data_IF_403405390092
#
_entry.id   IF_403405390092
#
_cell.length_a   1.000
_cell.length_b   1.000
_cell.length_c   1.000
_cell.angle_alpha   90.00
_cell.angle_beta   90.00
_cell.angle_gamma   90.00
#
_symmetry.space_group_name_H-M   'P 1'
#
loop_
_entity.id
_entity.type
_entity.pdbx_description
1 polymer ?
#
# COMPACT_ATOMS: atom_id res chain seq x y z
N UNK A 1 -2.38 -18.82 11.96
CA UNK A 1 -2.24 -19.68 10.64
C UNK A 1 -3.06 -18.22 9.94
N UNK A 2 -2.62 -17.85 8.79
CA UNK A 2 -3.50 -17.48 7.21
C UNK A 2 -4.27 -18.14 7.28
N UNK A 3 -5.40 -17.24 6.97
CA UNK A 3 -6.40 -18.21 6.11
C UNK A 3 -6.41 -18.09 4.37
N UNK A 4 -6.27 -19.20 4.23
CA UNK A 4 -6.57 -19.79 2.75
C UNK A 4 -7.88 -19.24 2.18
N UNK A 5 -7.61 -18.34 1.19
CA UNK A 5 -8.97 -18.17 0.64
C UNK A 5 -9.08 -18.45 -1.05
N UNK A 6 -9.99 -18.96 -1.23
CA UNK A 6 -10.22 -19.62 -2.70
C UNK A 6 -9.90 -19.01 -3.92
N UNK A 7 -9.14 -19.69 -4.80
CA UNK A 7 -8.36 -18.96 -5.85
C UNK A 7 -9.44 -18.05 -6.84
N UNK A 8 -10.71 -18.02 -6.73
CA UNK A 8 -11.52 -16.79 -7.70
C UNK A 8 -12.12 -15.70 -6.67
N UNK A 9 -11.62 -16.01 -5.37
CA UNK A 9 -11.88 -14.87 -4.57
C UNK A 9 -10.34 -14.44 -4.54
N UNK A 10 -9.37 -14.59 -4.74
CA UNK A 10 -8.15 -14.06 -4.91
C UNK A 10 -7.93 -13.57 -6.11
N UNK A 11 -8.34 -13.96 -7.42
CA UNK A 11 -8.58 -13.33 -8.53
C UNK A 11 -9.67 -12.35 -8.73
N UNK A 12 -10.56 -12.26 -7.85
CA UNK A 12 -11.49 -10.74 -8.18
C UNK A 12 -10.34 -9.81 -7.38
N UNK A 13 -9.88 -9.89 -6.22
CA UNK A 13 -9.11 -8.82 -5.37
C UNK A 13 -7.84 -8.44 -6.10
N UNK A 14 -7.00 -9.52 -6.74
CA UNK A 14 -6.04 -9.07 -7.84
C UNK A 14 -6.26 -8.35 -9.29
N UNK A 15 -7.79 -8.90 -9.59
CA UNK A 15 -8.02 -7.43 -10.82
C UNK A 15 -8.50 -6.47 -10.46
N UNK A 16 -9.08 -6.68 -8.94
CA UNK A 16 -9.66 -5.06 -8.49
C UNK A 16 -8.40 -3.87 -8.32
N UNK A 17 -7.30 -4.94 -8.01
CA UNK A 17 -5.88 -4.59 -7.41
C UNK A 17 -5.50 -3.84 -8.23
N UNK A 18 -5.49 -4.13 -9.93
CA UNK A 18 -4.79 -4.21 -10.63
C UNK A 18 -3.52 -4.72 -10.44
N UNK A 19 -3.56 -5.77 -9.86
CA UNK A 19 -2.38 -6.61 -9.18
C UNK A 19 -1.04 -5.61 -8.37
N UNK A 20 -1.71 -4.51 -8.14
CA UNK A 20 -0.84 -3.70 -7.02
C UNK A 20 -1.03 -3.87 -5.37
N UNK A 21 0.02 -3.91 -4.98
CA UNK A 21 0.11 -3.64 -3.56
C UNK A 21 -1.18 -2.57 -3.59
N UNK A 22 -2.23 -2.41 -2.73
CA UNK A 22 -2.75 -1.53 -2.46
C UNK A 22 -2.48 -0.57 -1.49
N UNK A 23 -1.19 -0.71 -0.60
CA UNK A 23 -0.78 0.32 -0.12
C UNK A 23 0.64 0.93 -0.71
N UNK A 24 1.71 0.29 -1.08
CA UNK A 24 2.92 0.99 -1.99
C UNK A 24 2.47 0.77 -3.23
N UNK A 25 1.61 0.26 -3.94
CA UNK A 25 1.18 0.18 -5.29
C UNK A 25 2.55 -0.08 -6.35
N UNK A 26 2.87 -0.89 -5.32
CA UNK A 26 4.48 -2.24 -6.15
C UNK A 26 2.79 -3.26 -7.15
N UNK A 27 4.03 -3.49 -7.92
CA UNK A 27 3.44 -4.50 -8.88
C UNK A 27 3.58 -5.78 -9.24
N UNK A 28 2.59 -6.90 -8.46
CA UNK A 28 2.91 -8.22 -8.37
C UNK A 28 3.73 -8.92 -9.36
N UNK A 29 3.62 -8.57 -10.48
CA UNK A 29 4.44 -9.23 -11.27
C UNK A 29 5.94 -9.38 -11.63
N UNK A 30 6.42 -8.38 -10.32
CA UNK A 30 7.85 -7.93 -10.87
C UNK A 30 8.86 -8.12 -9.56
N UNK A 31 7.86 -9.17 -8.70
CA UNK A 31 8.08 -9.60 -6.93
C UNK A 31 8.45 -10.62 -7.17
N UNK A 32 9.62 -10.88 -6.48
CA UNK A 32 10.21 -12.75 -6.02
C UNK A 32 8.76 -13.74 -5.67
N UNK A 33 8.34 -12.80 -4.39
CA UNK A 33 7.24 -13.47 -3.48
C UNK A 33 5.65 -12.32 -3.90
N UNK A 34 4.93 -13.74 -4.31
CA UNK A 34 3.13 -13.56 -4.44
C UNK A 34 2.74 -12.57 -3.64
N UNK A 35 1.91 -11.81 -4.05
CA UNK A 35 1.39 -11.07 -2.54
C UNK A 35 0.19 -12.18 -1.82
N UNK A 36 -0.12 -11.72 -1.25
CA UNK A 36 -1.16 -11.87 0.30
C UNK A 36 -2.17 -10.96 0.03
N UNK A 37 -3.14 -11.30 1.28
CA UNK A 37 -4.36 -10.89 1.01
C UNK A 37 -4.45 -10.73 2.76
N UNK A 38 -4.55 -9.29 2.77
CA UNK A 38 -4.50 -8.42 4.19
C UNK A 38 -5.98 -8.09 4.58
N UNK A 39 -5.91 -8.68 5.88
CA UNK A 39 -7.32 -7.68 6.67
C UNK A 39 -7.69 -6.55 6.70
N UNK A 40 -8.15 -5.80 5.87
CA UNK A 40 -7.76 -4.19 6.48
C UNK A 40 -8.22 -3.74 7.66
N UNK A 41 -9.11 -4.18 8.40
CA UNK A 41 -8.94 -4.19 9.40
C UNK A 41 -8.99 -5.69 10.33
N UNK A 42 -8.26 -5.99 11.26
CA UNK A 42 -8.10 -7.13 11.57
C UNK A 42 -9.20 -8.35 12.11
N UNK A 43 -9.38 -9.40 11.97
CA UNK A 43 -10.31 -10.10 12.26
C UNK A 43 -10.97 -10.36 14.00
N UNK A 44 -9.48 -9.77 15.12
CA UNK A 44 -9.49 -9.45 15.83
C UNK A 44 -9.96 -8.48 16.51
N UNK A 45 -10.22 -7.13 15.80
CA UNK A 45 -10.52 -5.73 15.79
C UNK A 45 -11.72 -5.78 15.07
N UNK A 46 -12.73 -6.39 14.85
CA UNK A 46 -14.10 -6.53 14.23
C UNK A 46 -13.79 -6.76 12.61
N UNK A 47 -13.16 -7.24 12.30
CA UNK A 47 -13.24 -7.10 10.82
C UNK A 47 -13.66 -8.56 10.58
N UNK A 48 -13.62 -8.97 9.05
CA UNK A 48 -14.75 -10.09 8.35
C UNK A 48 -13.68 -10.11 7.22
N UNK A 49 -14.46 -11.31 6.93
CA UNK A 49 -13.76 -12.60 5.31
C UNK A 49 -14.55 -11.61 4.03
N UNK A 50 -15.26 -10.13 4.33
CA UNK A 50 -15.93 -9.92 2.97
C UNK A 50 -15.04 -9.32 1.69
N UNK A 51 -14.96 -9.13 0.46
CA UNK A 51 -14.87 -8.56 -0.24
C UNK A 51 -14.37 -6.77 0.19
N UNK A 52 -15.16 -6.25 1.16
CA UNK A 52 -14.66 -5.12 1.60
C UNK A 52 -13.98 -4.49 2.63
N UNK A 53 -13.77 -5.83 3.30
CA UNK A 53 -12.46 -5.76 3.76
C UNK A 53 -11.46 -6.21 4.13
N UNK A 54 -10.55 -6.36 2.39
CA UNK A 54 -9.57 -7.60 1.62
C UNK A 54 -9.23 -6.77 0.69
N UNK A 55 -7.80 -6.82 0.89
CA UNK A 55 -7.13 -5.81 0.51
C UNK A 55 -5.57 -6.77 -0.45
N UNK A 56 -5.44 -6.84 -1.26
CA UNK A 56 -4.03 -6.89 -2.22
C UNK A 56 -2.67 -6.38 -1.23
N UNK A 57 -1.79 -7.37 -0.59
CA UNK A 57 -0.52 -6.62 -0.23
C UNK A 57 0.37 -7.25 -0.83
N UNK A 58 1.53 -6.60 -0.53
CA UNK A 58 2.94 -7.37 -0.56
C UNK A 58 3.60 -7.73 0.57
N UNK A 59 4.02 -8.44 0.61
CA UNK A 59 4.85 -9.04 1.74
C UNK A 59 5.17 -8.19 2.74
N UNK A 60 6.04 -7.16 2.24
CA UNK A 60 6.44 -6.35 3.37
C UNK A 60 5.54 -5.39 3.95
N UNK A 61 4.27 -4.85 2.89
CA UNK A 61 3.49 -4.46 3.90
C UNK A 61 2.40 -4.81 4.65
N UNK A 62 2.23 -6.50 4.06
CA UNK A 62 1.08 -7.14 5.25
C UNK A 62 2.21 -7.31 6.58
N UNK A 63 3.46 -7.61 6.65
CA UNK A 63 4.20 -8.14 7.50
C UNK A 63 3.86 -6.35 8.41
N UNK A 64 4.58 -5.52 8.21
CA UNK A 64 4.46 -4.17 8.56
C UNK A 64 3.52 -3.76 8.98
N UNK A 65 2.14 -3.67 8.44
CA UNK A 65 0.96 -3.51 9.14
C UNK A 65 0.21 -4.43 9.83
N UNK A 66 0.72 -5.97 10.03
CA UNK A 66 0.43 -6.90 10.87
C UNK A 66 -1.40 -6.74 11.32
N UNK A 67 -1.84 -6.15 12.84
CA UNK A 67 -2.56 -5.87 13.03
C UNK A 67 -3.13 -3.98 13.50
N UNK A 68 -2.10 -3.30 13.02
CA UNK A 68 -2.37 -2.09 12.51
C UNK A 68 -3.15 -1.54 12.15
N UNK A 69 -4.21 -0.63 12.53
CA UNK A 69 -5.09 0.09 11.82
C UNK A 69 -5.10 1.53 12.13
N UNK A 70 -4.20 2.15 13.25
CA UNK A 70 -3.73 3.64 13.29
C UNK A 70 -2.49 3.78 14.05
N UNK A 71 -1.70 4.88 14.25
CA UNK A 71 -0.73 4.74 14.77
C UNK A 71 -0.86 5.59 15.56
N UNK A 72 -0.39 6.36 16.86
CA UNK A 72 -0.04 7.29 17.74
C UNK A 72 0.84 8.66 16.77
N UNK A 73 0.39 9.88 17.21
CA UNK A 73 1.33 10.87 16.88
C UNK A 73 1.61 11.48 17.82
N UNK A 74 2.72 11.35 18.63
CA UNK A 74 3.70 11.69 19.87
C UNK A 74 3.41 13.13 19.61
N UNK A 75 3.47 14.34 19.16
CA UNK A 75 3.44 15.55 18.56
C UNK A 75 1.98 16.13 19.41
N UNK A 76 0.55 15.05 18.50
CA UNK A 76 -0.37 15.66 18.88
C UNK A 76 -1.27 14.81 19.94
N UNK A 77 -0.42 13.36 20.43
CA UNK A 77 -1.25 12.83 21.30
C UNK A 77 -2.51 11.78 20.85
N UNK A 78 -2.52 11.89 19.41
CA UNK A 78 -3.59 11.54 18.83
C UNK A 78 -3.28 10.22 18.00
N UNK A 79 -4.10 9.32 17.86
CA UNK A 79 -4.46 8.25 16.85
C UNK A 79 -4.63 8.57 15.69
N UNK A 80 -3.60 8.47 14.61
CA UNK A 80 -3.94 8.91 13.36
C UNK A 80 -4.55 7.62 12.11
N UNK A 81 -5.32 6.98 12.06
CA UNK A 81 -5.82 5.73 10.89
C UNK A 81 -5.04 5.95 10.18
N UNK A 82 -4.57 4.52 9.91
CA UNK A 82 -3.88 4.09 8.20
C UNK A 82 -4.80 4.12 7.46
N UNK A 83 -3.97 4.66 6.08
CA UNK A 83 -4.71 4.50 5.10
C UNK A 83 -5.75 2.91 4.74
N UNK A 84 -6.82 3.44 4.33
CA UNK A 84 -7.82 2.27 4.27
C UNK A 84 -8.01 2.24 2.90
N UNK A 85 -7.67 1.17 1.87
CA UNK A 85 -8.23 0.81 0.49
C UNK A 85 -9.31 0.60 0.00
N UNK A 86 -9.88 0.20 0.81
CA UNK A 86 -11.45 -0.35 0.83
C UNK A 86 -12.47 1.46 0.94
N UNK A 87 -12.26 2.23 1.86
CA UNK A 87 -13.12 3.44 2.11
C UNK A 87 -12.47 4.45 1.57
N UNK A 88 -11.03 4.71 1.03
CA UNK A 88 -10.22 5.40 0.56
C UNK A 88 -9.87 5.60 -0.29
N UNK A 89 -9.53 6.55 -1.61
CA UNK A 89 -8.55 6.27 -2.31
C UNK A 89 -7.40 6.82 -2.37
N UNK A 90 -5.75 6.17 -2.94
CA UNK A 90 -4.65 6.06 -2.64
C UNK A 90 -4.02 7.72 -3.21
N UNK A 91 -5.41 8.34 -4.29
CA UNK A 91 -4.31 9.45 -4.85
C UNK A 91 -4.71 10.98 -3.93
N UNK A 92 -6.06 10.39 -2.88
CA UNK A 92 -6.18 11.80 -1.77
C UNK A 92 -5.08 11.88 -0.69
N UNK A 93 -4.06 10.77 -0.37
CA UNK A 93 -3.42 10.76 0.54
C UNK A 93 -1.82 10.68 0.30
N UNK A 94 -1.47 10.18 -0.91
CA UNK A 94 0.04 9.85 -1.60
C UNK A 94 0.04 10.38 -3.02
N UNK A 95 0.77 10.87 -3.40
CA UNK A 95 1.38 11.15 -4.68
C UNK A 95 3.22 10.67 -4.90
N UNK A 96 3.31 9.75 -6.26
CA UNK A 96 4.61 10.15 -6.39
C UNK A 96 5.52 11.43 -6.44
N UNK A 97 6.73 11.62 -6.22
CA UNK A 97 7.92 12.29 -6.60
C UNK A 97 7.89 12.48 -7.98
N UNK A 98 8.11 13.76 -8.43
CA UNK A 98 8.18 14.22 -9.53
C UNK A 98 9.62 13.12 -10.62
N UNK A 99 10.23 12.35 -10.11
CA UNK A 99 11.06 11.40 -10.10
C UNK A 99 10.57 9.54 -10.02
N UNK A 100 9.40 9.77 -9.34
CA UNK A 100 8.95 8.63 -9.33
C UNK A 100 9.37 7.61 -8.21
N UNK A 101 10.53 7.66 -7.46
CA UNK A 101 11.06 7.22 -6.36
C UNK A 101 10.83 7.13 -5.21
N UNK A 102 9.85 8.45 -4.75
CA UNK A 102 9.40 8.21 -3.31
C UNK A 102 8.12 8.53 -3.48
N UNK A 103 7.36 7.72 -2.31
CA UNK A 103 5.90 8.17 -2.47
C UNK A 103 6.19 9.60 -0.93
N UNK A 104 4.83 10.70 -1.53
CA UNK A 104 5.05 11.73 -0.69
C UNK A 104 3.39 11.79 -0.21
N UNK A 105 3.32 12.20 0.68
CA UNK A 105 2.38 12.57 2.38
C UNK A 105 1.61 13.64 1.65
N UNK A 106 0.07 13.74 1.33
CA UNK A 106 -0.69 14.80 1.14
C UNK A 106 -1.57 15.02 2.38
N UNK A 107 -1.51 13.71 3.09
CA UNK A 107 -2.58 14.25 4.44
C UNK A 107 -1.82 13.51 5.65
N UNK A 108 -1.95 13.86 6.90
CA UNK A 108 -2.29 13.08 8.21
C UNK A 108 -1.95 11.36 8.17
N UNK A 109 -3.30 10.85 7.68
CA UNK A 109 -3.06 9.76 7.12
C UNK A 109 -1.97 9.19 6.51
N UNK A 110 -2.01 9.94 4.97
CA UNK A 110 -1.00 9.46 4.41
C UNK A 110 0.82 9.32 4.98
N UNK A 111 0.80 10.37 5.77
CA UNK A 111 1.89 10.27 6.59
C UNK A 111 1.88 9.23 7.59
N UNK A 112 1.40 8.91 8.29
CA UNK A 112 1.15 7.56 9.11
C UNK A 112 1.41 6.38 8.71
N UNK A 113 0.61 6.51 7.10
CA UNK A 113 0.92 5.12 6.78
C UNK A 113 2.32 4.81 5.90
N UNK A 114 3.08 6.10 5.39
CA UNK A 114 4.14 5.70 4.88
C UNK A 114 5.14 5.62 6.36
N UNK A 115 4.68 6.22 7.57
CA UNK A 115 5.95 5.53 8.73
C UNK A 115 5.46 4.43 9.11
N UNK A 116 4.41 4.13 9.03
CA UNK A 116 4.34 2.56 9.59
C UNK A 116 4.17 1.39 8.53
N UNK A 117 4.52 1.86 7.72
CA UNK A 117 4.63 0.23 6.69
C UNK A 117 6.11 0.89 6.24
N UNK A 118 6.75 2.10 6.47
CA UNK A 118 8.00 2.04 5.63
C UNK A 118 8.21 1.79 4.45
N UNK A 119 7.48 2.95 3.67
CA UNK A 119 7.17 2.80 2.65
C UNK A 119 8.03 3.12 1.65
N UNK A 120 8.78 4.07 1.70
CA UNK A 120 10.04 4.74 1.54
C UNK A 120 11.72 4.09 1.73
N UNK A 121 11.41 2.70 2.16
CA UNK A 121 12.84 2.62 2.47
C UNK A 121 14.19 2.41 1.86
N UNK A 122 15.05 2.64 2.24
CA UNK A 122 16.33 2.76 1.16
C UNK A 122 16.07 1.54 -0.27
N UNK A 123 15.96 -0.08 0.07
CA UNK A 123 15.68 -0.85 -1.08
C UNK A 123 14.81 -0.46 -1.86
N UNK A 124 13.77 -0.20 -1.26
CA UNK A 124 12.62 -0.25 -2.34
C UNK A 124 12.84 1.30 -2.98
N UNK A 125 13.55 2.38 -2.66
CA UNK A 125 13.67 3.18 -3.85
C UNK A 125 14.75 3.10 -4.46
N UNK A 126 15.03 2.23 -4.09
CA UNK A 126 16.53 1.51 -5.30
C UNK A 126 15.78 0.54 -6.25
N UNK A 127 15.14 -0.24 -5.69
CA UNK A 127 13.94 -1.14 -6.99
C UNK A 127 13.37 0.11 -7.86
N UNK A 128 12.82 0.74 -6.93
CA UNK A 128 11.95 1.49 -8.13
C UNK A 128 12.38 2.37 -9.12
N UNK A 129 14.06 3.17 -8.61
CA UNK A 129 14.57 3.71 -9.40
C UNK A 129 15.13 2.66 -10.66
N UNK A 130 15.47 1.54 -10.49
CA UNK A 130 15.32 0.36 -11.37
C UNK A 130 14.26 -0.02 -12.41
N UNK A 131 12.87 -0.08 -11.70
CA UNK A 131 12.32 0.05 -12.29
C UNK A 131 11.47 1.48 -13.35
N UNK A 132 12.19 2.42 -12.91
CA UNK A 132 11.46 3.36 -13.88
C UNK A 132 12.77 3.19 -14.93
N UNK A 133 13.97 2.92 -14.88
CA UNK A 133 14.80 2.63 -16.10
C UNK A 133 13.99 1.70 -17.04
N UNK A 134 13.73 0.31 -16.78
CA UNK A 134 12.73 -0.65 -17.48
C UNK A 134 11.33 -0.24 -17.75
N UNK A 135 10.96 0.96 -17.19
CA UNK A 135 9.39 1.54 -17.75
C UNK A 135 8.30 0.73 -16.79
N UNK A 136 8.69 0.00 -16.11
CA UNK A 136 8.01 -0.67 -15.16
C UNK A 136 7.10 0.12 -14.08
N UNK A 137 7.80 1.20 -13.65
CA UNK A 137 7.22 2.26 -12.90
C UNK A 137 7.38 3.82 -12.89
N UNK A 138 6.18 4.58 -12.11
CA UNK A 138 4.81 4.50 -11.77
C UNK A 138 4.32 3.72 -12.61
N UNK A 139 3.08 3.15 -11.87
CA UNK A 139 1.90 2.44 -12.45
C UNK A 139 1.45 3.40 -13.93
N UNK A 140 0.97 2.84 -14.86
CA UNK A 140 -0.01 3.66 -15.55
C UNK A 140 -1.44 4.52 -14.87
N UNK A 141 -1.11 5.85 -15.39
CA UNK A 141 -2.19 6.84 -14.67
C UNK A 141 -1.70 6.82 -13.05
N UNK A 142 -1.07 6.43 -12.47
CA UNK A 142 -0.35 6.86 -11.35
C UNK A 142 -0.29 8.65 -11.18
N UNK A 143 -0.68 9.23 -9.90
CA UNK A 143 -0.25 10.65 -9.42
C UNK A 143 1.59 10.35 -9.09
N UNK A 144 1.77 11.92 -9.96
CA UNK A 144 2.81 12.03 -10.03
C UNK A 144 3.23 13.76 -9.60
N UNK A 145 4.08 13.67 -9.01
CA UNK A 145 4.57 15.19 -9.12
C UNK A 145 4.96 16.24 -10.68
N UNK A 146 4.63 17.58 -10.63
CA UNK A 146 5.17 17.36 -11.96
C UNK A 146 6.63 17.93 -11.78
N UNK A 147 7.27 18.28 -12.67
CA UNK A 147 8.74 18.61 -12.92
C UNK A 147 8.26 19.97 -12.71
N UNK A 148 9.38 20.88 -11.71
CA UNK A 148 9.20 22.13 -11.65
C UNK A 148 11.03 22.45 -12.15
N UNK A 149 10.54 23.56 -13.34
CA UNK A 149 12.47 23.76 -13.98
C UNK A 149 12.41 24.84 -13.24
#
# INVERSE_FOLDING_TARGET
MSKKFSSVIQSEIRVRANYLCEYCHALEKWQYVAFTIDHVIPLTQGGDDSLDNLALACFHCNRRKGNLVSIKDLALGEDIPLFNPRRERWQDHFIWSADGRVIISLTAVGKATIAALDLNRERVIDIRQADILLKRHPPPGAPIQENVD
#
